data_IF_136068316795
#
_entry.id   IF_136068316795
#
_cell.length_a   1.000
_cell.length_b   1.000
_cell.length_c   1.000
_cell.angle_alpha   90.00
_cell.angle_beta   90.00
_cell.angle_gamma   90.00
#
_symmetry.space_group_name_H-M   'P 1'
#
loop_
_entity.id
_entity.type
_entity.pdbx_description
1 polymer ?
#
# COMPACT_ATOMS: atom_id res chain seq x y z
N UNK A 1 -4.16 23.90 10.66
CA UNK A 1 -4.60 22.78 9.83
C UNK A 1 -4.12 21.25 9.77
N UNK A 2 -4.66 19.81 9.32
CA UNK A 2 -3.40 19.65 9.05
C UNK A 2 -3.08 19.21 7.65
N UNK A 3 -2.06 18.41 6.88
CA UNK A 3 -1.33 18.19 6.17
C UNK A 3 -1.47 16.71 6.22
N UNK A 4 -2.05 15.60 5.06
CA UNK A 4 -1.68 14.18 5.03
C UNK A 4 -1.16 13.90 3.74
N UNK A 5 0.10 13.23 4.02
CA UNK A 5 0.47 12.36 2.25
C UNK A 5 0.12 11.50 2.41
N UNK A 6 -0.03 10.58 1.29
CA UNK A 6 -0.51 9.26 1.24
C UNK A 6 0.29 8.63 -0.16
N UNK A 7 1.07 7.94 0.31
CA UNK A 7 1.74 7.06 -0.59
C UNK A 7 1.20 5.96 -0.69
N UNK A 8 1.31 4.95 -2.54
CA UNK A 8 1.39 3.45 -2.58
C UNK A 8 1.98 2.92 -3.08
N UNK A 9 2.19 2.01 -3.16
CA UNK A 9 3.29 1.10 -3.76
C UNK A 9 2.83 -0.31 -3.72
N UNK A 10 2.81 -1.10 -4.65
CA UNK A 10 2.96 -2.67 -4.58
C UNK A 10 4.08 -3.56 -4.34
N UNK A 11 4.36 -4.59 -3.84
CA UNK A 11 5.44 -5.54 -3.54
C UNK A 11 4.82 -6.78 -3.71
N UNK A 12 5.54 -7.80 -3.86
CA UNK A 12 6.22 -9.46 -3.61
C UNK A 12 6.77 -9.73 -2.50
N UNK A 13 6.41 -10.43 -1.08
CA UNK A 13 7.07 -10.85 -0.18
C UNK A 13 7.79 -11.93 -0.37
N UNK A 14 8.65 -12.38 -0.01
CA UNK A 14 9.24 -13.57 0.45
C UNK A 14 8.31 -15.28 0.38
N UNK A 15 7.46 -15.24 0.30
CA UNK A 15 5.94 -16.13 -0.16
C UNK A 15 5.42 -16.11 -1.12
N UNK A 16 5.97 -15.04 -1.88
CA UNK A 16 5.43 -14.94 -3.61
C UNK A 16 4.51 -14.11 -3.72
N UNK A 17 3.60 -13.98 -2.52
CA UNK A 17 2.71 -13.27 -2.19
C UNK A 17 2.56 -11.71 -2.63
N UNK A 18 1.16 -11.12 -3.30
CA UNK A 18 1.66 -9.52 -3.81
C UNK A 18 0.24 -9.06 -2.83
N UNK A 19 1.36 -7.82 -2.56
CA UNK A 19 0.90 -6.55 -1.22
C UNK A 19 0.78 -5.93 -1.60
N UNK A 20 -0.18 -4.73 -1.34
CA UNK A 20 -0.41 -3.20 -1.55
C UNK A 20 -0.50 -2.86 -0.20
N UNK A 21 0.46 -1.88 -0.08
CA UNK A 21 0.77 -0.90 0.80
C UNK A 21 0.54 0.68 0.53
N UNK A 22 -0.40 0.79 2.04
CA UNK A 22 -0.47 2.22 2.28
C UNK A 22 0.04 3.05 2.98
N UNK A 23 0.60 4.12 2.43
CA UNK A 23 1.15 4.94 3.69
C UNK A 23 0.35 6.18 3.73
N UNK A 24 0.25 6.47 4.93
CA UNK A 24 -0.49 7.58 5.16
C UNK A 24 0.50 8.75 6.09
N UNK A 25 1.34 9.39 6.22
CA UNK A 25 1.58 10.66 7.14
C UNK A 25 0.77 11.74 7.65
N UNK A 26 0.27 11.86 9.12
CA UNK A 26 0.01 12.76 9.63
C UNK A 26 0.79 13.94 9.82
N UNK A 27 1.20 14.93 9.34
CA UNK A 27 1.64 16.55 9.68
C UNK A 27 0.45 17.16 9.98
N UNK A 28 0.76 17.22 11.04
CA UNK A 28 -0.13 18.63 12.19
C UNK A 28 1.09 19.81 12.55
N UNK A 29 0.29 20.45 11.53
CA UNK A 29 0.85 22.36 12.00
C UNK A 29 1.05 23.12 13.06
N UNK A 30 0.81 22.28 14.24
CA UNK A 30 0.98 22.83 15.81
C UNK A 30 1.40 21.60 16.97
N UNK A 31 2.69 21.71 16.30
CA UNK A 31 3.76 21.32 17.53
C UNK A 31 3.71 20.36 18.19
N UNK A 32 3.48 18.96 17.62
CA UNK A 32 3.67 17.98 18.00
C UNK A 32 5.09 17.04 18.08
N UNK A 33 5.85 16.51 18.47
CA UNK A 33 7.25 16.73 18.79
C UNK A 33 7.83 15.75 17.12
N UNK A 34 6.85 14.78 17.20
CA UNK A 34 6.67 13.88 15.88
C UNK A 34 5.86 13.75 14.93
N UNK A 35 5.72 13.49 13.47
CA UNK A 35 4.70 13.19 12.62
C UNK A 35 3.50 11.71 12.86
N UNK A 36 2.81 11.37 12.56
CA UNK A 36 2.04 10.07 12.74
C UNK A 36 2.20 9.43 11.30
N UNK A 37 2.90 8.13 11.54
CA UNK A 37 3.07 7.65 10.19
C UNK A 37 2.09 5.98 10.75
N UNK A 38 1.30 5.86 9.46
CA UNK A 38 0.28 4.92 9.56
C UNK A 38 0.71 4.05 8.24
N UNK A 39 0.84 2.45 8.33
CA UNK A 39 0.99 2.10 7.10
C UNK A 39 -0.10 0.40 7.46
N UNK A 40 -1.11 0.26 6.10
CA UNK A 40 -1.64 -0.39 5.96
C UNK A 40 -0.90 -1.77 4.80
N UNK A 41 -0.91 -2.71 5.27
CA UNK A 41 -1.03 -3.41 4.40
C UNK A 41 -1.63 -4.33 4.14
N UNK A 42 -2.04 -4.92 2.61
CA UNK A 42 -3.08 -5.90 2.40
C UNK A 42 -2.67 -6.89 1.48
N UNK A 43 -2.79 -7.89 2.02
CA UNK A 43 -2.34 -9.36 1.35
C UNK A 43 -3.28 -9.28 -0.38
N UNK A 44 -3.40 -9.19 -1.32
CA UNK A 44 -3.91 -9.28 -2.14
C UNK A 44 -3.62 -10.82 -3.11
N UNK A 45 -4.48 -11.55 -3.67
CA UNK A 45 -4.82 -12.73 -4.65
C UNK A 45 -3.86 -12.42 -6.01
N UNK A 46 -3.18 -12.81 -6.40
CA UNK A 46 -1.86 -12.18 -7.42
C UNK A 46 -2.95 -12.00 -8.65
N UNK A 47 -3.12 -10.94 -9.10
CA UNK A 47 -3.90 -10.38 -10.64
C UNK A 47 -3.73 -11.36 -11.92
N UNK A 48 -2.14 -11.92 -11.95
CA UNK A 48 -2.12 -12.86 -12.85
C UNK A 48 -2.61 -14.26 -13.13
N UNK A 49 -3.23 -14.46 -11.99
CA UNK A 49 -3.84 -15.52 -11.97
C UNK A 49 -5.45 -15.99 -12.79
N UNK A 50 -6.05 -14.73 -12.37
CA UNK A 50 -7.50 -14.13 -12.58
C UNK A 50 -7.82 -13.88 -14.69
N UNK A 51 -6.34 -13.84 -15.22
CA UNK A 51 -6.60 -13.19 -16.64
C UNK A 51 -5.42 -13.67 -17.49
N UNK A 52 -4.83 -14.86 -17.50
CA UNK A 52 -4.23 -15.70 -17.95
C UNK A 52 -4.54 -16.71 -18.69
N UNK A 53 -5.63 -17.34 -18.32
CA UNK A 53 -6.66 -18.41 -18.93
C UNK A 53 -6.91 -17.94 -20.36
N UNK A 54 -7.49 -16.65 -20.69
CA UNK A 54 -8.24 -16.16 -21.90
C UNK A 54 -7.37 -16.23 -23.15
N UNK A 55 -6.10 -16.25 -23.03
CA UNK A 55 -5.22 -16.01 -24.50
C UNK A 55 -4.68 -17.02 -24.63
N UNK A 56 -5.35 -18.38 -24.62
CA UNK A 56 -4.73 -19.23 -25.06
C UNK A 56 -6.07 -20.19 -25.12
N UNK A 57 -7.37 -19.99 -26.01
CA UNK A 57 -8.08 -20.89 -26.86
C UNK A 57 -8.24 -19.51 -28.31
#
# INVERSE_FOLDING_TARGET
MTTQDIGFFEAVNHNGMWLKIYRVIELTALELPSPVLSITIEVVPTPEAANQGNDAK
#
